data_IF_976487455754
#
_entry.id   IF_976487455754
#
_cell.length_a   1.000
_cell.length_b   1.000
_cell.length_c   1.000
_cell.angle_alpha   90.00
_cell.angle_beta   90.00
_cell.angle_gamma   90.00
#
_symmetry.space_group_name_H-M   'P 1'
#
loop_
_entity.id
_entity.type
_entity.pdbx_description
1 polymer ?
#
# COMPACT_ATOMS: atom_id res chain seq x y z
N UNK A 1 -49.13 -39.16 0.52
CA UNK A 1 -48.33 -38.68 1.52
C UNK A 1 -47.16 -39.72 1.43
N UNK A 2 -45.88 -39.26 2.10
CA UNK A 2 -44.73 -39.89 1.12
C UNK A 2 -44.28 -41.38 2.18
N UNK A 3 -44.33 -42.38 1.89
CA UNK A 3 -44.02 -43.56 2.84
C UNK A 3 -42.61 -44.23 2.01
N UNK A 4 -41.47 -43.59 1.91
CA UNK A 4 -40.09 -43.95 0.92
C UNK A 4 -39.51 -43.29 1.50
N UNK A 5 -38.69 -43.25 2.83
CA UNK A 5 -37.74 -42.55 3.03
C UNK A 5 -36.82 -43.64 4.33
N UNK A 6 -37.60 -44.70 5.07
CA UNK A 6 -36.80 -45.29 5.60
C UNK A 6 -36.12 -47.02 5.48
N UNK A 7 -36.45 -47.49 4.54
CA UNK A 7 -36.12 -48.15 3.40
C UNK A 7 -34.59 -48.48 3.40
N UNK A 8 -34.12 -47.15 2.58
CA UNK A 8 -32.99 -46.93 1.91
C UNK A 8 -31.99 -46.36 3.22
N UNK A 9 -32.23 -45.76 4.29
CA UNK A 9 -31.25 -45.76 5.43
C UNK A 9 -30.55 -46.70 5.90
N UNK A 10 -31.63 -47.73 6.26
CA UNK A 10 -31.15 -49.19 7.12
C UNK A 10 -30.16 -49.71 6.34
N UNK A 11 -30.80 -50.01 4.62
CA UNK A 11 -29.97 -50.21 3.89
C UNK A 11 -28.46 -49.66 3.71
N UNK A 12 -28.40 -48.45 3.58
CA UNK A 12 -27.21 -47.86 3.44
C UNK A 12 -26.62 -47.64 5.19
N UNK A 13 -27.00 -48.16 6.10
CA UNK A 13 -26.52 -48.39 7.39
C UNK A 13 -25.72 -49.58 7.42
N UNK A 14 -26.55 -50.96 6.68
CA UNK A 14 -25.97 -52.22 6.36
C UNK A 14 -24.73 -51.84 5.76
N UNK A 15 -24.91 -51.52 4.55
CA UNK A 15 -23.64 -51.29 3.76
C UNK A 15 -22.57 -51.06 4.69
N UNK A 16 -22.44 -49.77 5.22
CA UNK A 16 -21.67 -48.68 6.07
C UNK A 16 -20.98 -49.70 7.22
N UNK A 17 -21.96 -50.54 7.84
CA UNK A 17 -21.58 -51.64 8.61
C UNK A 17 -20.89 -52.50 8.19
N UNK A 18 -21.42 -53.62 6.66
CA UNK A 18 -20.14 -54.11 6.33
C UNK A 18 -18.72 -53.26 5.50
N UNK A 19 -18.76 -52.60 5.49
CA UNK A 19 -17.27 -51.69 5.11
C UNK A 19 -16.69 -51.28 6.20
N UNK A 20 -17.50 -50.90 7.28
CA UNK A 20 -16.63 -50.44 8.59
C UNK A 20 -15.95 -52.07 9.37
N UNK A 21 -17.02 -52.98 8.95
CA UNK A 21 -16.15 -54.56 9.32
C UNK A 21 -15.49 -55.10 8.47
N UNK A 22 -14.98 -54.62 7.24
CA UNK A 22 -14.60 -54.82 6.59
C UNK A 22 -12.73 -54.22 6.69
N UNK A 23 -13.27 -52.87 6.76
CA UNK A 23 -11.98 -51.86 6.93
C UNK A 23 -11.32 -52.49 8.29
N UNK A 24 -12.22 -52.89 9.75
CA UNK A 24 -11.87 -53.32 11.02
C UNK A 24 -10.91 -54.88 10.47
N UNK A 25 -11.50 -55.70 9.62
CA UNK A 25 -10.85 -56.78 9.28
C UNK A 25 -9.54 -56.54 8.49
N UNK A 26 -9.49 -55.54 7.31
CA UNK A 26 -7.90 -54.86 7.33
C UNK A 26 -7.32 -54.37 7.84
N UNK A 27 -7.80 -53.93 8.93
CA UNK A 27 -7.08 -52.93 9.74
C UNK A 27 -6.32 -54.34 11.20
N UNK A 28 -7.22 -54.72 10.99
CA UNK A 28 -6.66 -56.36 11.80
C UNK A 28 -5.48 -56.85 11.37
N UNK A 29 -5.79 -57.16 10.19
CA UNK A 29 -4.72 -58.00 9.27
C UNK A 29 -3.65 -57.54 9.31
N UNK A 30 -3.29 -56.13 9.32
CA UNK A 30 -1.98 -55.07 8.95
C UNK A 30 -1.66 -55.25 10.83
N UNK A 31 -0.15 -56.02 10.22
CA UNK A 31 0.99 -56.39 11.47
C UNK A 31 0.89 -55.32 12.66
N UNK A 32 1.45 -54.13 12.28
CA UNK A 32 1.39 -52.99 12.72
C UNK A 32 0.51 -52.26 14.04
N UNK A 33 -0.71 -52.95 13.54
CA UNK A 33 -1.76 -52.29 14.82
C UNK A 33 -1.61 -53.73 15.67
N UNK A 34 -1.68 -54.87 15.29
CA UNK A 34 -1.39 -55.75 16.18
C UNK A 34 -0.10 -55.57 17.20
N UNK A 35 0.96 -55.27 16.86
CA UNK A 35 2.07 -54.58 17.38
C UNK A 35 1.99 -53.25 18.27
N UNK A 36 0.99 -53.02 18.09
CA UNK A 36 0.65 -51.49 19.31
C UNK A 36 -0.23 -52.21 20.24
N UNK A 37 -0.85 -53.01 19.88
CA UNK A 37 -2.00 -53.89 21.07
C UNK A 37 -1.49 -54.80 21.86
N UNK A 38 0.24 -55.33 21.44
CA UNK A 38 0.96 -56.20 22.35
C UNK A 38 2.15 -55.56 22.92
N UNK A 39 1.61 -54.25 22.99
CA UNK A 39 3.01 -52.86 23.58
C UNK A 39 2.21 -52.90 25.16
N UNK A 40 2.97 -52.39 25.94
CA UNK A 40 3.23 -52.73 27.48
C UNK A 40 2.05 -52.25 27.76
N UNK A 41 1.38 -50.85 27.23
CA UNK A 41 0.33 -50.40 27.70
C UNK A 41 -1.14 -50.78 27.27
N UNK A 42 -1.23 -51.96 26.11
CA UNK A 42 -2.60 -52.54 26.15
C UNK A 42 -2.23 -53.71 26.64
N UNK A 43 -1.54 -54.48 27.45
CA UNK A 43 -1.41 -55.85 28.05
C UNK A 43 -2.06 -54.89 29.72
N UNK A 44 -1.47 -53.91 29.87
CA UNK A 44 -1.50 -53.17 31.33
C UNK A 44 -2.95 -53.14 31.33
N UNK A 45 -3.45 -52.68 30.36
CA UNK A 45 -5.19 -52.39 30.39
C UNK A 45 -5.90 -53.70 30.41
N UNK A 46 -5.40 -54.64 29.87
CA UNK A 46 -6.12 -55.89 29.82
C UNK A 46 -6.64 -56.71 31.06
N UNK A 47 -4.92 -56.29 31.90
CA UNK A 47 -4.99 -57.18 32.99
C UNK A 47 -5.69 -56.77 34.43
N UNK A 48 -5.95 -55.23 34.76
CA UNK A 48 -6.80 -54.78 35.38
C UNK A 48 -7.95 -53.75 34.63
N UNK A 49 -9.55 -54.04 34.80
CA UNK A 49 -9.79 -53.56 33.68
C UNK A 49 -10.22 -52.21 34.99
N UNK A 50 -9.80 -52.24 36.28
CA UNK A 50 -10.28 -51.03 37.56
C UNK A 50 -9.23 -50.33 36.98
N UNK A 51 -8.05 -50.26 36.48
CA UNK A 51 -6.98 -49.41 36.51
C UNK A 51 -7.29 -48.80 35.20
N UNK A 52 -7.45 -49.16 34.00
CA UNK A 52 -7.84 -48.55 33.21
C UNK A 52 -9.29 -47.37 33.24
N UNK A 53 -10.05 -48.57 33.71
CA UNK A 53 -10.97 -47.30 34.20
C UNK A 53 -11.08 -45.85 34.78
N UNK A 54 -10.41 -46.02 35.85
CA UNK A 54 -9.51 -44.85 36.22
C UNK A 54 -8.97 -43.83 35.72
N UNK A 55 -7.98 -44.85 34.77
CA UNK A 55 -7.10 -43.59 33.76
C UNK A 55 -8.31 -43.18 33.06
N UNK A 56 -9.05 -43.91 32.48
CA UNK A 56 -10.15 -43.29 31.52
C UNK A 56 -10.78 -42.05 32.27
N UNK A 57 -11.63 -42.17 33.34
CA UNK A 57 -12.09 -40.95 34.40
C UNK A 57 -11.35 -40.39 34.52
N UNK A 58 -9.87 -40.50 34.98
CA UNK A 58 -8.61 -39.00 34.68
C UNK A 58 -8.63 -38.51 34.07
N UNK A 59 -8.52 -39.24 32.55
CA UNK A 59 -8.60 -38.31 31.62
C UNK A 59 -9.98 -37.07 30.85
N UNK A 60 -11.07 -37.99 31.55
CA UNK A 60 -12.05 -37.40 30.95
C UNK A 60 -12.49 -36.01 32.25
N UNK A 61 -12.11 -35.97 33.68
CA UNK A 61 -12.36 -35.31 34.31
C UNK A 61 -11.01 -34.22 33.95
N UNK A 62 -9.68 -34.91 33.75
CA UNK A 62 -8.48 -33.79 33.69
C UNK A 62 -8.86 -33.04 32.23
N UNK A 63 -9.68 -33.54 31.09
CA UNK A 63 -9.46 -33.25 29.94
C UNK A 63 -10.79 -31.72 30.18
N UNK A 64 -11.27 -32.03 30.83
CA UNK A 64 -12.46 -30.74 30.96
C UNK A 64 -11.18 -29.14 31.36
N UNK A 65 -10.58 -29.50 32.57
CA UNK A 65 -10.14 -28.15 33.23
C UNK A 65 -9.09 -27.88 32.29
N UNK A 66 -7.83 -29.46 31.83
CA UNK A 66 -7.15 -29.11 30.65
C UNK A 66 -6.85 -28.19 29.78
N UNK A 67 -8.94 -28.89 28.93
CA UNK A 67 -8.80 -28.59 27.72
C UNK A 67 -10.04 -26.77 27.72
N UNK A 68 -10.22 -26.80 28.61
CA UNK A 68 -10.41 -25.34 29.53
C UNK A 68 -9.33 -24.35 29.87
N UNK A 69 -8.60 -24.71 30.18
CA UNK A 69 -6.39 -24.15 30.13
C UNK A 69 -6.15 -24.10 28.56
N UNK A 70 -6.23 -24.64 28.04
CA UNK A 70 -5.91 -23.97 26.47
C UNK A 70 -6.54 -23.36 25.55
N UNK A 71 -7.75 -23.53 26.02
CA UNK A 71 -8.64 -22.26 25.53
C UNK A 71 -8.47 -21.49 25.73
N UNK A 72 -8.21 -21.09 27.21
CA UNK A 72 -7.70 -20.00 27.83
C UNK A 72 -6.81 -18.74 27.27
N UNK A 73 -5.63 -20.08 27.41
CA UNK A 73 -4.14 -19.40 26.85
C UNK A 73 -4.62 -19.19 25.23
N UNK A 74 -4.90 -19.70 24.46
CA UNK A 74 -5.57 -19.84 23.00
C UNK A 74 -6.33 -18.14 22.68
N UNK A 75 -7.10 -18.11 23.97
CA UNK A 75 -8.00 -16.71 23.17
C UNK A 75 -7.16 -15.79 24.28
N UNK A 76 -6.30 -15.91 25.05
CA UNK A 76 -5.01 -15.16 25.43
C UNK A 76 -4.60 -14.73 24.39
N UNK A 77 -4.09 -15.29 24.17
CA UNK A 77 -3.02 -15.51 23.16
C UNK A 77 -3.45 -14.44 21.84
N UNK A 78 -4.82 -14.98 21.64
CA UNK A 78 -5.43 -14.57 20.08
C UNK A 78 -5.56 -13.13 20.69
N UNK A 79 -6.30 -12.65 21.74
CA UNK A 79 -6.15 -11.43 22.35
C UNK A 79 -5.44 -10.69 22.38
N UNK A 80 -4.31 -10.78 23.21
CA UNK A 80 -2.91 -10.51 23.03
C UNK A 80 -2.15 -9.89 21.47
N UNK A 81 -2.23 -11.38 20.46
CA UNK A 81 -1.98 -10.91 19.10
C UNK A 81 -2.47 -9.16 18.61
N UNK A 82 -3.91 -9.95 18.48
CA UNK A 82 -5.09 -8.74 18.26
C UNK A 82 -4.91 -7.37 19.17
N UNK A 83 -4.32 -7.25 20.32
CA UNK A 83 -3.90 -6.24 21.26
C UNK A 83 -2.20 -5.48 20.49
N UNK A 84 -1.54 -6.55 20.19
CA UNK A 84 -0.09 -5.97 19.42
C UNK A 84 -0.05 -5.45 18.40
N UNK A 85 -1.63 -5.89 17.64
CA UNK A 85 -1.85 -5.65 16.00
C UNK A 85 -2.70 -4.25 15.86
N UNK A 86 -3.42 -3.98 16.80
CA UNK A 86 -3.89 -2.75 17.27
C UNK A 86 -2.93 -1.56 17.41
N UNK A 87 -2.07 -1.98 18.75
CA UNK A 87 -1.19 -0.93 19.11
C UNK A 87 -0.37 -0.56 18.23
N UNK A 88 0.36 -1.69 17.10
CA UNK A 88 1.38 -1.64 16.25
C UNK A 88 0.65 -1.14 14.67
N UNK A 89 -0.64 -1.07 14.61
CA UNK A 89 -1.19 -0.43 13.74
C UNK A 89 -1.35 0.63 13.59
N UNK A 90 -2.11 1.13 15.53
CA UNK A 90 -1.94 2.31 15.45
C UNK A 90 -0.92 3.39 15.69
N UNK A 91 0.15 2.28 16.09
CA UNK A 91 1.38 3.92 16.26
C UNK A 91 1.86 3.67 14.77
N UNK A 92 1.65 2.84 13.63
CA UNK A 92 1.93 2.84 12.42
C UNK A 92 1.18 3.73 11.53
N UNK A 93 0.02 4.02 11.65
CA UNK A 93 -0.94 4.98 11.61
C UNK A 93 -0.98 6.16 11.51
N UNK A 94 -0.68 6.86 13.14
CA UNK A 94 -0.11 7.90 13.89
C UNK A 94 1.57 8.30 13.20
N UNK A 95 2.22 6.99 12.84
CA UNK A 95 3.73 7.97 12.30
C UNK A 95 3.27 7.98 10.90
N UNK A 96 2.64 7.47 10.35
CA UNK A 96 2.41 7.28 8.74
C UNK A 96 1.51 8.54 8.42
N UNK A 97 0.80 9.21 9.13
CA UNK A 97 -0.21 10.58 9.17
C UNK A 97 0.88 11.16 9.74
N UNK A 98 1.43 11.34 10.36
CA UNK A 98 2.92 12.81 10.65
C UNK A 98 3.59 12.35 9.63
N UNK A 99 4.12 11.51 9.27
CA UNK A 99 5.03 11.61 8.04
C UNK A 99 3.73 12.09 6.82
N UNK A 100 2.99 11.59 6.25
CA UNK A 100 2.55 12.35 4.93
C UNK A 100 1.91 13.75 5.29
N UNK A 101 1.61 14.44 6.60
CA UNK A 101 1.64 15.58 7.00
C UNK A 101 2.96 16.28 6.84
N UNK A 102 4.14 15.76 7.19
CA UNK A 102 5.24 16.56 7.22
C UNK A 102 5.73 16.59 5.69
N UNK A 103 5.38 15.62 5.11
CA UNK A 103 5.62 15.08 3.19
C UNK A 103 5.18 16.31 2.84
N UNK A 104 3.89 16.37 2.90
CA UNK A 104 2.47 17.49 2.39
C UNK A 104 2.70 18.79 2.63
N UNK A 105 3.30 19.49 4.02
CA UNK A 105 3.68 20.76 4.31
C UNK A 105 4.83 21.03 3.61
N UNK A 106 5.98 20.36 3.41
CA UNK A 106 7.22 20.54 2.96
C UNK A 106 7.14 20.40 1.24
N UNK A 107 5.81 19.59 0.81
CA UNK A 107 5.51 19.68 -0.59
C UNK A 107 5.14 20.85 -1.28
N UNK A 108 3.96 21.70 0.02
CA UNK A 108 2.89 22.88 -0.35
C UNK A 108 4.14 23.96 -0.53
N UNK A 109 5.20 23.56 1.21
CA UNK A 109 6.51 24.60 0.81
C UNK A 109 6.90 24.91 -0.44
N UNK A 110 7.29 23.63 -0.78
CA UNK A 110 8.25 23.48 -2.25
C UNK A 110 7.66 24.03 -3.52
N UNK A 111 6.08 23.90 -3.65
CA UNK A 111 5.93 24.22 -4.76
C UNK A 111 5.41 25.69 -4.51
N UNK A 112 5.17 26.58 -3.07
CA UNK A 112 5.06 27.89 -2.94
C UNK A 112 6.10 28.31 -3.39
N UNK A 113 7.50 27.71 -2.76
CA UNK A 113 8.58 28.46 -3.35
C UNK A 113 9.16 28.60 -4.50
N UNK A 114 8.92 27.64 -5.26
CA UNK A 114 9.24 26.96 -6.42
C UNK A 114 8.57 27.70 -7.47
N UNK A 115 7.13 27.97 -7.17
CA UNK A 115 5.81 29.06 -7.87
C UNK A 115 6.72 30.76 -7.98
N UNK A 116 6.91 30.68 -6.13
CA UNK A 116 7.34 32.27 -5.95
C UNK A 116 8.82 32.65 -7.05
N UNK A 117 9.94 31.70 -6.81
CA UNK A 117 10.80 32.02 -7.42
C UNK A 117 10.45 32.47 -9.36
N UNK A 118 9.38 31.06 -9.57
CA UNK A 118 9.07 31.03 -11.32
C UNK A 118 8.69 32.35 -11.40
N UNK A 119 7.39 32.96 -10.95
CA UNK A 119 7.14 34.50 -10.96
C UNK A 119 8.08 35.33 -10.74
N UNK A 120 8.68 35.44 -10.21
CA UNK A 120 10.20 36.41 -9.93
C UNK A 120 10.96 36.50 -10.89
N UNK A 121 11.33 34.77 -11.19
CA UNK A 121 12.15 34.64 -12.86
C UNK A 121 11.41 35.23 -13.64
N UNK A 122 10.11 35.44 -14.02
CA UNK A 122 9.49 35.92 -15.52
C UNK A 122 9.64 37.93 -15.15
N UNK A 123 8.75 38.07 -13.79
CA UNK A 123 9.19 39.33 -13.46
C UNK A 123 10.62 40.01 -13.81
N UNK A 124 11.84 39.56 -13.46
CA UNK A 124 13.01 40.24 -13.23
C UNK A 124 13.81 40.01 -14.74
N UNK A 125 13.12 38.48 -15.71
CA UNK A 125 13.63 38.70 -17.51
C UNK A 125 12.77 39.32 -17.84
N UNK A 126 11.69 40.19 -17.36
CA UNK A 126 10.97 41.42 -18.07
C UNK A 126 11.58 42.92 -17.97
N UNK A 127 11.88 43.10 -16.48
CA UNK A 127 12.42 43.82 -16.18
C UNK A 127 13.59 43.94 -17.14
N UNK A 128 14.45 42.79 -16.99
CA UNK A 128 15.70 43.43 -17.49
C UNK A 128 15.45 43.21 -18.95
N UNK A 129 15.14 42.83 -19.51
CA UNK A 129 14.54 42.81 -21.06
C UNK A 129 13.75 44.49 -21.15
N UNK A 130 12.84 44.54 -20.66
CA UNK A 130 13.18 46.26 -20.67
C UNK A 130 14.11 47.57 -20.56
N UNK A 131 14.77 46.81 -19.28
CA UNK A 131 15.76 47.56 -19.68
C UNK A 131 16.89 47.68 -20.14
N UNK A 132 17.23 46.60 -21.08
CA UNK A 132 17.82 46.21 -21.62
C UNK A 132 17.99 47.00 -22.82
N UNK A 133 16.24 46.93 -23.53
CA UNK A 133 15.72 48.02 -24.20
C UNK A 133 15.73 49.30 -24.17
N UNK A 134 15.53 49.70 -22.78
CA UNK A 134 15.59 51.42 -22.53
C UNK A 134 17.03 51.61 -22.70
N UNK A 135 18.16 50.74 -22.66
CA UNK A 135 19.43 51.06 -22.51
C UNK A 135 19.82 51.50 -24.18
N UNK A 136 19.25 50.62 -25.45
CA UNK A 136 19.49 50.51 -26.35
C UNK A 136 18.79 51.59 -27.10
N UNK A 137 17.62 51.99 -26.89
CA UNK A 137 17.15 53.10 -27.35
C UNK A 137 17.82 54.71 -27.25
N UNK A 138 18.06 54.26 -25.65
CA UNK A 138 19.13 55.71 -25.18
C UNK A 138 20.43 55.77 -25.55
N UNK A 139 21.26 54.74 -26.17
CA UNK A 139 22.42 54.75 -26.94
C UNK A 139 22.28 54.98 -28.72
N UNK A 140 21.07 54.12 -29.13
CA UNK A 140 20.63 54.78 -30.22
C UNK A 140 20.52 56.24 -30.67
N UNK A 141 19.67 56.90 -29.23
CA UNK A 141 19.16 58.70 -29.44
C UNK A 141 20.75 59.26 -29.74
N UNK A 142 21.47 58.77 -28.52
CA UNK A 142 22.75 59.35 -28.82
C UNK A 142 23.10 59.82 -29.65
N UNK A 143 23.67 58.15 -30.37
CA UNK A 143 24.14 57.89 -31.56
C UNK A 143 23.21 58.92 -33.29
N UNK A 144 22.40 59.30 -32.92
CA UNK A 144 21.50 59.84 -33.99
C UNK A 144 21.71 61.29 -33.81
N UNK A 145 21.90 61.07 -32.52
CA UNK A 145 22.11 62.96 -31.91
C UNK A 145 23.77 63.52 -32.41
N UNK A 146 24.83 62.42 -31.88
CA UNK A 146 26.06 62.18 -32.95
C UNK A 146 26.36 62.47 -34.04
N UNK A 147 25.24 61.64 -34.94
CA UNK A 147 25.51 61.60 -36.50
C UNK A 147 24.72 62.65 -37.25
N UNK A 148 24.02 63.44 -36.95
CA UNK A 148 23.33 64.75 -36.83
C UNK A 148 24.46 65.40 -36.90
N UNK A 149 25.25 65.48 -35.63
CA UNK A 149 26.18 66.89 -35.71
C UNK A 149 27.19 66.27 -36.64
N UNK A 150 27.22 64.90 -37.29
CA UNK A 150 28.55 64.86 -38.24
C UNK A 150 28.22 65.24 -39.69
N UNK A 151 27.02 65.44 -40.24
CA UNK A 151 26.30 65.26 -41.86
C UNK A 151 25.75 66.36 -41.69
N UNK A 152 26.31 67.90 -41.69
CA UNK A 152 25.49 69.25 -41.65
C UNK A 152 25.11 69.17 -43.29
N UNK A 153 26.10 68.12 -44.26
CA UNK A 153 25.99 68.95 -46.07
C UNK A 153 24.66 67.99 -47.04
N UNK A 154 23.84 67.49 -46.96
CA UNK A 154 22.92 66.73 -47.30
C UNK A 154 21.65 67.41 -47.06
N UNK A 155 21.53 68.78 -47.66
CA UNK A 155 19.76 68.93 -47.58
C UNK A 155 20.68 69.96 -48.27
N UNK A 156 20.61 69.88 -49.88
CA UNK A 156 20.34 70.82 -50.56
C UNK A 156 19.55 70.76 -51.87
N UNK A 157 17.93 70.88 -52.39
CA UNK A 157 17.51 70.62 -53.38
C UNK A 157 18.06 70.92 -54.26
N UNK A 158 17.82 70.63 -55.77
CA UNK A 158 18.28 70.69 -56.46
C UNK A 158 17.57 71.20 -57.79
N UNK A 159 17.88 72.99 -57.55
CA UNK A 159 17.14 73.92 -58.23
C UNK A 159 17.19 74.23 -59.94
N UNK A 160 16.40 74.40 -60.90
CA UNK A 160 16.22 74.28 -62.04
C UNK A 160 14.92 75.41 -62.55
N UNK A 161 15.45 76.80 -62.58
CA UNK A 161 14.39 77.62 -62.16
C UNK A 161 14.27 77.40 -64.32
N UNK A 162 13.13 77.81 -65.05
CA UNK A 162 12.79 78.12 -66.16
C UNK A 162 13.20 79.72 -66.63
N UNK A 163 14.10 80.26 -67.36
CA UNK A 163 14.23 81.11 -67.56
C UNK A 163 13.31 82.27 -68.36
N UNK A 164 12.70 82.74 -68.15
CA UNK A 164 11.32 83.57 -69.11
C UNK A 164 11.63 84.88 -68.78
N UNK A 165 12.45 85.51 -69.64
CA UNK A 165 12.07 86.81 -70.29
C UNK A 165 12.39 88.40 -69.96
N UNK A 166 12.80 89.17 -70.67
CA UNK A 166 13.14 90.60 -71.02
C UNK A 166 14.04 91.25 -70.28
N UNK A 167 15.37 92.32 -71.21
CA UNK A 167 15.19 93.49 -70.88
C UNK A 167 15.81 94.10 -72.28
N UNK A 168 15.35 94.83 -73.09
CA UNK A 168 16.40 96.33 -73.60
C UNK A 168 17.06 95.26 -75.10
#
# INVERSE_FOLDING_TARGET
MVKMETSSTSKDLQELQRKLVSLINSIQSNSKVIAFMNSPVGQYLDKHPFVALTLLMFIMVSSIPVGFFLLLVVLMSLAACVGVILVEGFVISVGGLTLLCVLCGLGFVSLAISGTLSVCYVVLSSLTNYWFSFRTDSSFLILQHAKASANPWKQVPSDRPKSRLYKT
#
